data_IF_683528152032
#
_entry.id   IF_683528152032
#
_cell.length_a   1.000
_cell.length_b   1.000
_cell.length_c   1.000
_cell.angle_alpha   90.00
_cell.angle_beta   90.00
_cell.angle_gamma   90.00
#
_symmetry.space_group_name_H-M   'P 1'
#
loop_
_entity.id
_entity.type
_entity.pdbx_description
1 polymer ?
#
# COMPACT_ATOMS: atom_id res chain seq x y z
N UNK A 1 -7.55 30.22 -17.80
CA UNK A 1 -6.69 29.47 -17.05
C UNK A 1 -7.60 28.97 -16.39
N UNK A 2 -7.96 27.76 -16.33
CA UNK A 2 -9.18 26.98 -15.10
C UNK A 2 -8.26 26.25 -14.57
N UNK A 3 -8.12 26.55 -13.11
CA UNK A 3 -7.96 26.02 -11.77
C UNK A 3 -8.16 24.59 -11.72
N UNK A 4 -8.45 23.54 -11.69
CA UNK A 4 -8.81 22.24 -11.64
C UNK A 4 -8.50 22.00 -10.42
N UNK A 5 -9.90 21.63 -9.45
CA UNK A 5 -9.18 21.77 -7.90
C UNK A 5 -8.70 20.41 -7.55
N UNK A 6 -7.86 20.38 -6.55
CA UNK A 6 -7.13 19.42 -5.87
C UNK A 6 -7.76 17.96 -5.31
N UNK A 7 -9.29 18.82 -5.25
CA UNK A 7 -10.13 17.35 -4.56
C UNK A 7 -10.36 16.30 -5.75
N UNK A 8 -9.82 16.24 -7.14
CA UNK A 8 -10.01 15.30 -7.91
C UNK A 8 -9.13 14.51 -8.27
N UNK A 9 -7.63 15.11 -7.71
CA UNK A 9 -6.40 14.42 -7.86
C UNK A 9 -6.60 13.09 -6.49
N UNK A 10 -7.34 13.05 -5.14
CA UNK A 10 -7.23 12.09 -4.00
C UNK A 10 -8.00 11.09 -4.62
N UNK A 11 -9.48 11.14 -5.37
CA UNK A 11 -10.42 10.07 -5.68
C UNK A 11 -9.62 9.20 -7.04
N UNK A 12 -8.67 9.14 -7.14
CA UNK A 12 -7.55 8.63 -8.63
C UNK A 12 -6.68 7.86 -8.33
N UNK A 13 -6.05 8.02 -7.05
CA UNK A 13 -5.36 7.01 -6.10
C UNK A 13 -5.80 5.80 -5.54
N UNK A 14 -7.07 5.86 -5.18
CA UNK A 14 -8.11 4.67 -4.73
C UNK A 14 -8.82 4.01 -5.00
N UNK A 15 -9.21 4.26 -6.37
CA UNK A 15 -9.92 3.24 -6.96
C UNK A 15 -9.83 1.86 -7.94
N UNK A 16 -9.74 0.45 -6.62
CA UNK A 16 -9.86 -0.52 -7.55
C UNK A 16 -11.23 -0.93 -8.40
N UNK A 17 -11.62 -0.39 -8.99
CA UNK A 17 -13.04 -0.49 -9.15
C UNK A 17 -13.49 0.04 -10.73
N UNK A 18 -12.52 0.48 -11.95
CA UNK A 18 -12.97 0.37 -13.07
C UNK A 18 -12.20 -0.33 -13.85
N UNK A 19 -12.32 -1.59 -13.68
CA UNK A 19 -11.98 -2.67 -14.64
C UNK A 19 -13.18 -3.57 -14.82
N UNK A 20 -13.99 -3.60 -15.64
CA UNK A 20 -14.98 -3.79 -16.89
C UNK A 20 -15.71 -2.99 -17.30
N UNK A 21 -16.14 -3.02 -18.46
CA UNK A 21 -17.01 -2.39 -18.99
C UNK A 21 -17.64 -3.06 -20.31
N UNK A 22 -18.30 -4.78 -19.92
CA UNK A 22 -19.28 -5.50 -20.78
C UNK A 22 -19.96 -4.69 -21.16
N UNK A 23 -20.59 -4.19 -22.30
CA UNK A 23 -21.61 -3.19 -22.71
C UNK A 23 -22.83 -4.26 -22.40
N UNK A 24 -23.68 -4.36 -21.78
CA UNK A 24 -24.93 -4.71 -21.70
C UNK A 24 -26.26 -3.33 -20.73
N UNK A 25 -26.92 -3.11 -21.80
CA UNK A 25 -27.99 -2.40 -21.42
C UNK A 25 -29.20 -3.08 -20.12
N UNK A 26 -29.72 -2.89 -19.45
CA UNK A 26 -30.53 -3.38 -18.08
C UNK A 26 -30.75 -2.31 -18.22
N UNK A 27 -32.17 -2.19 -19.24
CA UNK A 27 -33.25 -0.50 -18.36
C UNK A 27 -33.96 -1.27 -17.28
N UNK A 28 -33.70 -0.59 -16.01
CA UNK A 28 -34.35 -0.48 -14.46
C UNK A 28 -35.90 0.28 -14.43
N UNK A 29 -36.87 -0.14 -14.13
CA UNK A 29 -38.57 0.56 -14.35
C UNK A 29 -38.62 1.75 -13.31
N UNK A 30 -39.16 2.70 -13.89
CA UNK A 30 -39.50 3.98 -13.22
C UNK A 30 -40.66 3.87 -11.89
N UNK A 31 -39.79 3.87 -10.60
CA UNK A 31 -40.99 4.53 -9.72
C UNK A 31 -40.39 4.36 -8.52
N UNK A 32 -40.15 5.66 -7.41
CA UNK A 32 -40.87 6.10 -6.14
C UNK A 32 -40.02 5.44 -4.86
N UNK A 33 -39.88 6.57 -4.02
CA UNK A 33 -39.73 7.50 -3.55
C UNK A 33 -38.30 8.08 -3.39
N UNK A 34 -38.42 9.18 -2.74
CA UNK A 34 -36.83 10.20 -2.44
C UNK A 34 -37.32 10.69 -0.79
N UNK A 35 -36.28 10.12 -0.16
CA UNK A 35 -35.99 10.64 1.03
C UNK A 35 -34.69 10.13 1.38
N UNK A 36 -33.52 10.67 2.06
CA UNK A 36 -33.75 12.15 2.77
C UNK A 36 -32.25 12.84 2.11
N UNK A 37 -32.08 14.10 1.89
CA UNK A 37 -30.65 14.58 1.67
C UNK A 37 -29.73 14.69 2.75
N UNK A 38 -29.22 14.30 3.17
CA UNK A 38 -27.86 14.50 4.17
C UNK A 38 -27.26 15.49 3.50
N UNK A 39 -27.46 17.02 3.87
CA UNK A 39 -26.17 17.84 3.34
C UNK A 39 -25.09 17.93 4.00
N UNK A 40 -24.40 17.53 3.52
CA UNK A 40 -22.45 17.82 3.92
C UNK A 40 -22.15 19.03 4.06
N UNK A 41 -22.38 19.30 5.21
CA UNK A 41 -21.95 21.06 5.79
C UNK A 41 -20.48 20.95 5.64
N UNK A 42 -20.20 21.49 4.03
CA UNK A 42 -18.76 22.13 3.94
C UNK A 42 -18.55 23.56 4.21
N UNK A 43 -17.64 23.80 5.47
CA UNK A 43 -17.37 25.22 5.89
C UNK A 43 -17.40 26.30 5.12
N UNK A 44 -18.53 27.12 5.21
CA UNK A 44 -18.27 27.96 3.96
C UNK A 44 -17.07 29.38 4.74
N UNK A 45 -15.99 29.72 3.82
CA UNK A 45 -15.21 30.43 4.43
C UNK A 45 -15.74 31.91 3.36
N UNK A 46 -16.90 32.66 4.28
CA UNK A 46 -16.79 33.83 3.71
C UNK A 46 -15.69 34.88 3.79
N UNK A 47 -15.59 35.45 2.62
CA UNK A 47 -14.39 36.24 2.80
C UNK A 47 -14.95 38.13 2.92
N UNK A 48 -15.41 38.47 3.93
CA UNK A 48 -15.72 39.58 4.17
C UNK A 48 -14.49 40.25 4.68
N UNK A 49 -15.06 42.09 4.14
CA UNK A 49 -13.79 42.84 4.38
C UNK A 49 -13.85 43.22 5.57
N UNK A 50 -12.31 44.02 5.62
CA UNK A 50 -11.42 44.46 6.75
C UNK A 50 -12.49 44.77 7.69
N UNK A 51 -11.56 44.56 9.26
CA UNK A 51 -11.74 46.08 9.78
C UNK A 51 -10.13 45.62 10.65
N UNK A 52 -9.37 46.74 11.02
CA UNK A 52 -8.06 47.05 10.86
C UNK A 52 -8.02 46.73 12.53
N UNK A 53 -6.36 46.76 13.01
CA UNK A 53 -5.51 47.00 14.06
C UNK A 53 -5.58 45.86 14.86
N UNK A 54 -3.96 45.70 15.05
CA UNK A 54 -3.29 45.67 16.13
C UNK A 54 -3.80 44.57 17.34
N UNK A 55 -3.69 43.11 17.02
CA UNK A 55 -2.88 42.20 17.94
C UNK A 55 -2.35 41.32 17.44
N UNK A 56 -0.21 40.96 16.92
CA UNK A 56 -0.02 39.97 16.43
C UNK A 56 0.44 39.23 17.22
N UNK A 57 -0.41 38.05 17.22
CA UNK A 57 -0.40 36.64 17.91
C UNK A 57 0.04 35.66 16.72
N UNK A 58 1.11 35.33 16.83
CA UNK A 58 1.59 34.56 15.15
C UNK A 58 1.08 33.37 15.44
N UNK A 59 -0.01 32.94 14.82
CA UNK A 59 -1.00 32.30 14.59
C UNK A 59 -0.13 30.94 14.03
N UNK A 60 1.10 30.11 14.34
CA UNK A 60 1.91 29.27 13.48
C UNK A 60 0.36 27.89 13.26
N UNK A 61 0.04 28.41 11.88
CA UNK A 61 -1.25 27.31 11.17
C UNK A 61 -0.48 26.03 11.06
N UNK A 62 -0.67 25.49 12.34
CA UNK A 62 -0.06 24.11 12.69
C UNK A 62 -0.92 23.21 11.49
N UNK A 63 -0.47 22.65 10.05
CA UNK A 63 -1.09 22.40 9.60
C UNK A 63 -1.13 21.07 9.98
N UNK A 64 -2.54 20.38 10.54
CA UNK A 64 -2.74 19.20 11.01
C UNK A 64 -2.19 17.98 10.39
N UNK A 65 -0.86 16.88 11.10
CA UNK A 65 -0.65 16.17 10.62
C UNK A 65 -1.41 15.21 9.90
N UNK A 66 -1.42 14.64 8.68
CA UNK A 66 -2.32 13.74 7.95
C UNK A 66 -1.11 12.68 7.54
N UNK A 67 -2.24 11.27 8.00
CA UNK A 67 -1.99 9.90 8.08
C UNK A 67 -2.83 9.03 6.58
N UNK A 68 -2.34 8.15 6.19
CA UNK A 68 -2.26 7.40 4.90
C UNK A 68 -2.07 5.89 6.24
N UNK A 69 -2.99 5.38 6.13
CA UNK A 69 -3.23 3.96 7.14
C UNK A 69 -3.26 2.75 5.77
N UNK A 70 -1.94 1.98 5.98
CA UNK A 70 -2.39 0.60 5.61
C UNK A 70 -2.78 -0.38 6.97
N UNK A 71 -2.99 -1.59 6.68
CA UNK A 71 -3.01 -3.01 7.66
C UNK A 71 -2.45 -4.04 6.97
N UNK A 72 -1.49 -4.44 7.58
CA UNK A 72 -0.65 -5.86 7.49
C UNK A 72 -1.46 -6.81 7.96
N UNK A 73 -1.51 -8.12 7.52
CA UNK A 73 -1.98 -9.09 8.81
C UNK A 73 -0.93 -10.26 8.55
N UNK A 74 -0.29 -10.06 9.59
CA UNK A 74 0.41 -10.87 10.31
C UNK A 74 0.23 -12.07 11.04
N UNK A 75 -1.30 -12.22 11.19
CA UNK A 75 -1.82 -13.36 12.14
C UNK A 75 -2.99 -13.96 11.62
N UNK A 76 -3.00 -14.56 9.99
CA UNK A 76 -4.09 -15.06 9.23
C UNK A 76 -5.42 -15.68 10.24
N UNK A 77 -4.89 -16.56 11.12
CA UNK A 77 -6.57 -16.66 11.89
C UNK A 77 -7.11 -15.64 12.37
N UNK A 78 -6.99 -14.62 12.34
CA UNK A 78 -7.70 -13.38 12.80
C UNK A 78 -8.17 -12.92 11.91
N UNK A 79 -8.18 -12.91 10.83
CA UNK A 79 -8.68 -12.45 9.39
C UNK A 79 -9.92 -12.00 9.25
N UNK A 80 -11.23 -12.77 10.15
CA UNK A 80 -12.44 -12.82 9.93
C UNK A 80 -12.70 -11.58 10.71
N UNK A 81 -12.15 -11.52 12.07
CA UNK A 81 -12.63 -10.82 13.48
C UNK A 81 -11.93 -9.50 12.96
N UNK A 82 -11.05 -9.53 11.64
CA UNK A 82 -10.21 -7.99 11.42
C UNK A 82 -11.32 -7.13 10.44
N UNK A 83 -11.70 -8.16 9.50
CA UNK A 83 -12.78 -7.82 8.51
C UNK A 83 -13.83 -7.53 9.34
N UNK A 84 -14.22 -8.34 10.10
CA UNK A 84 -15.75 -7.60 10.87
C UNK A 84 -15.68 -5.99 11.11
N UNK A 85 -14.35 -6.28 12.50
CA UNK A 85 -14.30 -4.56 13.21
C UNK A 85 -14.00 -3.69 12.45
N UNK A 86 -13.41 -3.87 10.94
CA UNK A 86 -13.25 -3.01 10.09
C UNK A 86 -14.35 -2.83 9.29
N UNK A 87 -15.38 -3.64 9.13
CA UNK A 87 -16.50 -3.16 8.29
C UNK A 87 -17.67 -2.12 9.36
N UNK A 88 -17.76 -2.49 10.64
CA UNK A 88 -18.39 -1.72 11.58
C UNK A 88 -17.56 -0.24 11.89
N UNK A 89 -16.17 -0.12 11.96
CA UNK A 89 -15.47 1.00 11.88
C UNK A 89 -15.54 2.21 10.64
N UNK A 90 -15.94 1.20 9.51
CA UNK A 90 -15.88 1.79 8.49
C UNK A 90 -17.65 2.05 7.64
N UNK A 91 -18.42 1.70 8.26
CA UNK A 91 -19.64 1.66 7.51
C UNK A 91 -19.53 0.79 5.92
N UNK A 92 -18.82 -0.21 6.08
CA UNK A 92 -18.79 -1.25 5.04
C UNK A 92 -19.23 -2.43 4.78
N UNK A 93 -19.12 -3.30 3.69
CA UNK A 93 -19.85 -4.53 3.96
C UNK A 93 -19.18 -5.40 4.15
N UNK A 94 -18.47 -6.07 4.82
CA UNK A 94 -17.30 -7.65 4.38
C UNK A 94 -16.65 -7.09 3.10
N UNK A 95 -17.01 -7.73 2.54
CA UNK A 95 -16.68 -7.94 0.82
C UNK A 95 -16.19 -6.51 0.21
N UNK A 96 -16.47 -5.63 0.84
CA UNK A 96 -15.78 -4.43 0.75
C UNK A 96 -14.37 -4.35 1.45
N UNK A 97 -14.10 -4.40 2.34
CA UNK A 97 -13.23 -4.53 3.58
C UNK A 97 -12.51 -5.30 2.94
N UNK A 98 -12.80 -6.93 2.63
CA UNK A 98 -12.15 -7.95 2.34
C UNK A 98 -11.20 -7.04 1.00
N UNK A 99 -12.16 -6.71 -0.39
CA UNK A 99 -11.28 -5.93 -1.31
C UNK A 99 -10.71 -4.83 -1.11
N UNK A 100 -10.20 -4.18 -0.05
CA UNK A 100 -9.43 -2.98 0.18
C UNK A 100 -8.57 -3.61 0.87
N UNK A 101 -8.45 -4.80 1.94
CA UNK A 101 -7.35 -5.69 2.56
C UNK A 101 -6.50 -6.40 1.31
N UNK A 102 -6.96 -7.17 0.63
CA UNK A 102 -6.71 -7.94 -0.32
C UNK A 102 -5.94 -7.25 -1.43
N UNK A 103 -6.17 -5.82 -1.76
CA UNK A 103 -5.96 -4.92 -2.69
C UNK A 103 -4.46 -4.07 -2.32
N UNK A 104 -3.34 -4.70 -2.66
CA UNK A 104 -1.99 -4.24 -2.10
C UNK A 104 -1.76 -2.22 -2.48
N UNK A 105 -1.92 -1.68 -1.99
CA UNK A 105 -0.95 -1.99 -0.63
C UNK A 105 -1.79 -2.11 1.14
N UNK A 106 -3.48 -2.00 0.87
CA UNK A 106 -4.47 -2.52 1.76
C UNK A 106 -4.42 -0.96 2.44
N UNK A 107 -4.54 0.46 1.93
CA UNK A 107 -5.09 0.92 2.74
C UNK A 107 -6.42 1.43 2.93
N UNK A 108 -6.93 1.80 4.30
CA UNK A 108 -8.05 1.36 5.31
C UNK A 108 -8.46 2.90 5.00
N UNK A 109 -7.85 4.35 5.22
CA UNK A 109 -7.98 5.23 6.07
C UNK A 109 -7.39 5.75 4.84
N UNK A 110 -7.23 7.18 4.56
CA UNK A 110 -6.59 8.37 4.33
C UNK A 110 -6.67 9.68 4.58
N UNK A 111 -5.94 10.42 4.80
CA UNK A 111 -6.08 11.87 4.97
C UNK A 111 -6.76 11.91 6.65
N UNK A 112 -6.32 11.15 7.91
CA UNK A 112 -6.36 11.08 8.98
C UNK A 112 -5.67 11.56 9.67
N UNK A 113 -5.84 12.36 10.88
CA UNK A 113 -5.21 12.85 12.16
C UNK A 113 -5.01 11.50 12.93
N UNK A 114 -3.69 12.13 13.86
CA UNK A 114 -3.48 11.14 14.83
C UNK A 114 -3.95 10.20 15.38
N UNK A 115 -5.36 10.94 16.23
CA UNK A 115 -6.45 10.08 17.50
C UNK A 115 -7.36 9.21 16.94
N UNK A 116 -7.43 9.43 15.40
CA UNK A 116 -8.40 8.29 14.61
C UNK A 116 -7.03 7.34 14.14
N UNK A 117 -5.80 7.18 14.39
CA UNK A 117 -4.37 6.24 13.88
C UNK A 117 -4.92 5.62 15.27
N UNK A 118 -4.73 6.16 16.09
CA UNK A 118 -4.75 5.66 17.71
C UNK A 118 -6.00 5.09 17.86
N UNK A 119 -7.06 5.03 18.10
CA UNK A 119 -8.13 4.19 17.83
C UNK A 119 -8.38 3.21 16.98
N UNK A 120 -8.19 3.26 15.60
CA UNK A 120 -7.61 2.35 15.11
C UNK A 120 -6.75 1.14 15.39
N UNK A 121 -5.76 1.88 16.07
CA UNK A 121 -4.28 1.01 16.55
C UNK A 121 -5.51 0.28 17.76
N UNK A 122 -5.82 1.07 18.63
CA UNK A 122 -6.08 -0.27 19.78
C UNK A 122 -7.11 -1.33 19.64
N UNK A 123 -8.11 -0.81 18.75
CA UNK A 123 -9.02 -1.88 18.14
C UNK A 123 -8.76 -3.34 17.33
N UNK A 124 -7.58 -3.09 16.62
CA UNK A 124 -6.56 -3.65 16.12
C UNK A 124 -5.75 -4.65 16.66
N UNK A 125 -5.57 -4.02 17.84
CA UNK A 125 -4.40 -4.80 18.96
C UNK A 125 -4.31 -6.18 18.93
N UNK A 126 -2.91 -6.56 18.90
CA UNK A 126 -2.58 -7.76 18.46
C UNK A 126 -3.34 -8.43 17.39
N UNK A 127 -4.17 -8.02 16.55
CA UNK A 127 -4.93 -8.68 15.00
C UNK A 127 -4.02 -8.56 13.78
N UNK A 128 -3.89 -7.28 13.77
CA UNK A 128 -2.81 -7.17 12.86
C UNK A 128 -2.05 -5.49 13.09
N UNK A 129 -0.61 -5.60 11.67
CA UNK A 129 0.36 -4.17 11.67
C UNK A 129 -0.81 -3.20 11.29
N UNK A 130 -0.20 -1.42 12.14
CA UNK A 130 -0.88 -0.58 11.55
C UNK A 130 0.70 -0.04 10.50
N UNK A 131 0.72 0.38 9.58
CA UNK A 131 1.49 1.00 9.01
C UNK A 131 0.81 2.23 9.15
N UNK A 132 1.75 3.60 9.30
CA UNK A 132 1.26 4.65 9.27
C UNK A 132 2.43 5.71 8.31
N UNK A 133 1.58 6.29 7.03
CA UNK A 133 3.05 7.18 6.68
C UNK A 133 2.14 8.57 6.52
N UNK A 134 3.48 9.33 6.42
CA UNK A 134 3.06 10.76 6.01
C UNK A 134 3.55 11.57 4.41
N UNK A 135 2.31 11.56 3.80
CA UNK A 135 2.73 11.42 2.55
C UNK A 135 4.00 12.64 1.97
N UNK A 136 4.26 13.73 2.66
CA UNK A 136 5.53 14.20 2.47
C UNK A 136 6.96 13.75 2.68
N UNK A 137 6.94 12.58 3.70
CA UNK A 137 8.30 12.39 4.37
C UNK A 137 8.54 10.83 3.54
N UNK A 138 7.17 10.29 3.15
CA UNK A 138 7.43 8.88 2.19
C UNK A 138 8.21 8.80 1.31
N UNK A 139 8.35 7.71 0.70
CA UNK A 139 9.15 7.25 -0.49
C UNK A 139 7.93 6.51 -1.36
N UNK A 140 7.66 7.00 -2.52
CA UNK A 140 7.24 6.29 -3.79
C UNK A 140 7.95 5.27 -4.27
N UNK A 141 6.97 3.79 -4.89
CA UNK A 141 7.41 3.45 -6.53
C UNK A 141 6.52 4.02 -7.65
N UNK A 142 6.68 4.26 -8.32
CA UNK A 142 5.99 4.30 -9.73
C UNK A 142 6.44 2.45 -10.53
N UNK A 143 4.72 2.44 -10.57
CA UNK A 143 4.11 1.45 -11.28
C UNK A 143 3.88 1.56 -12.96
N UNK A 144 3.92 1.12 -14.14
CA UNK A 144 3.43 1.48 -15.02
C UNK A 144 2.59 -0.11 -15.84
N UNK A 145 1.40 0.19 -16.35
CA UNK A 145 0.57 -0.81 -17.14
C UNK A 145 1.38 -1.41 -18.41
N UNK A 146 2.23 -2.61 -18.46
CA UNK A 146 2.96 -3.32 -19.41
C UNK A 146 2.47 -3.33 -20.63
N UNK A 147 0.71 -2.90 -20.72
CA UNK A 147 0.21 -2.85 -22.35
C UNK A 147 0.40 -1.86 -23.00
N UNK A 148 1.20 -0.29 -22.10
CA UNK A 148 1.32 0.97 -22.60
C UNK A 148 2.52 1.31 -22.79
N UNK A 149 3.24 0.71 -23.65
CA UNK A 149 4.66 1.01 -23.89
C UNK A 149 4.95 2.39 -24.26
N UNK A 150 4.32 3.08 -25.11
CA UNK A 150 4.58 4.29 -25.82
C UNK A 150 4.24 5.26 -24.06
N UNK A 151 2.91 4.93 -22.96
CA UNK A 151 3.51 5.94 -22.11
C UNK A 151 4.54 5.73 -21.26
N UNK A 152 5.51 4.13 -21.20
CA UNK A 152 6.19 3.73 -20.42
C UNK A 152 7.73 4.27 -20.85
N UNK A 153 7.42 4.89 -22.18
CA UNK A 153 8.68 5.37 -22.79
C UNK A 153 9.15 7.51 -22.68
N UNK A 154 7.49 7.17 -22.56
CA UNK A 154 8.07 9.42 -22.36
C UNK A 154 8.00 9.36 -21.28
N UNK A 155 7.37 8.21 -19.90
CA UNK A 155 7.60 8.41 -18.66
C UNK A 155 9.23 8.08 -18.17
N UNK A 156 10.06 7.20 -19.20
CA UNK A 156 11.28 7.27 -18.84
C UNK A 156 11.86 8.64 -19.40
N UNK A 157 11.67 9.31 -19.80
CA UNK A 157 11.82 10.50 -20.87
C UNK A 157 11.56 11.87 -19.52
N UNK A 158 10.51 11.18 -18.63
CA UNK A 158 10.11 12.55 -17.62
C UNK A 158 11.32 12.15 -16.55
N UNK A 159 11.16 10.93 -16.25
CA UNK A 159 11.97 10.30 -14.23
C UNK A 159 13.58 10.83 -15.12
N UNK A 160 14.05 11.27 -16.40
CA UNK A 160 15.27 11.38 -16.72
C UNK A 160 15.60 13.19 -16.44
N UNK A 161 14.44 13.86 -17.11
CA UNK A 161 14.55 14.92 -16.58
C UNK A 161 14.61 15.28 -15.25
N UNK A 162 13.91 14.49 -13.85
CA UNK A 162 13.68 15.07 -12.62
C UNK A 162 14.90 14.10 -12.45
N UNK A 163 16.26 13.53 -12.83
CA UNK A 163 17.05 13.16 -12.07
C UNK A 163 16.83 12.02 -11.22
N UNK A 164 15.80 11.21 -11.72
CA UNK A 164 15.27 9.49 -10.81
C UNK A 164 16.04 8.73 -11.84
N UNK A 165 16.54 8.03 -11.49
CA UNK A 165 17.08 6.82 -11.64
C UNK A 165 15.98 5.48 -11.95
N UNK A 166 16.00 5.35 -13.21
CA UNK A 166 14.66 4.61 -13.61
C UNK A 166 15.30 2.80 -13.15
N UNK A 167 14.43 2.01 -12.74
CA UNK A 167 14.62 0.92 -12.15
C UNK A 167 14.20 -0.05 -13.58
N UNK A 168 14.55 -0.61 -14.28
CA UNK A 168 14.45 -1.45 -15.61
C UNK A 168 13.60 -2.90 -15.22
N UNK A 169 12.85 -3.25 -14.74
CA UNK A 169 11.47 -4.49 -14.62
C UNK A 169 10.25 -3.99 -15.29
N UNK A 170 9.72 -5.03 -15.67
CA UNK A 170 8.53 -5.03 -16.55
C UNK A 170 7.85 -4.37 -15.86
N UNK A 171 7.30 -4.24 -14.74
CA UNK A 171 5.96 -3.63 -14.11
C UNK A 171 6.33 -2.35 -13.59
N UNK A 172 7.88 -2.39 -12.88
CA UNK A 172 8.32 -1.28 -11.80
C UNK A 172 9.39 -0.56 -13.06
N UNK A 173 8.99 0.83 -12.60
CA UNK A 173 9.83 1.77 -13.39
C UNK A 173 10.82 2.28 -12.84
N UNK A 174 10.30 3.39 -11.45
CA UNK A 174 11.39 3.94 -10.75
C UNK A 174 10.79 3.75 -9.46
N UNK A 175 11.87 3.62 -8.18
CA UNK A 175 11.82 4.25 -6.53
C UNK A 175 12.31 5.14 -6.05
N UNK A 176 11.98 5.77 -5.27
CA UNK A 176 12.65 6.23 -4.04
C UNK A 176 11.96 8.14 -4.19
N UNK A 177 11.40 8.24 -5.23
CA UNK A 177 10.00 9.41 -5.89
C UNK A 177 9.93 9.80 -4.86
N UNK A 178 9.74 10.98 -4.47
CA UNK A 178 9.31 12.22 -3.51
C UNK A 178 8.12 12.48 -3.46
N UNK A 179 7.33 13.17 -2.51
CA UNK A 179 5.95 13.40 -2.73
C UNK A 179 5.83 14.55 -3.73
N UNK A 180 6.69 15.38 -4.21
CA UNK A 180 6.88 16.41 -4.94
C UNK A 180 6.95 16.25 -6.41
N UNK A 181 8.02 15.11 -6.75
CA UNK A 181 8.44 14.35 -7.58
C UNK A 181 7.24 13.59 -8.52
N UNK A 182 6.50 13.10 -7.22
CA UNK A 182 5.15 12.22 -7.78
C UNK A 182 4.25 13.17 -8.24
N UNK A 183 4.13 14.11 -7.63
CA UNK A 183 2.96 15.12 -8.36
C UNK A 183 3.17 15.93 -9.08
N UNK A 184 4.41 16.35 -9.69
CA UNK A 184 5.22 16.30 -10.82
C UNK A 184 4.28 15.29 -12.25
N UNK A 185 5.21 14.27 -12.00
CA UNK A 185 4.41 13.18 -13.04
C UNK A 185 3.15 12.71 -12.75
N UNK A 186 2.42 12.93 -11.36
CA UNK A 186 1.13 12.47 -11.96
C UNK A 186 0.31 13.61 -12.44
N UNK A 187 0.59 14.67 -12.50
CA UNK A 187 -0.52 15.99 -13.44
C UNK A 187 -0.39 16.16 -14.87
N UNK A 188 0.93 15.38 -15.30
CA UNK A 188 1.19 14.83 -16.85
C UNK A 188 0.78 13.76 -17.16
N UNK A 189 0.98 12.78 -16.42
CA UNK A 189 0.72 11.42 -16.76
C UNK A 189 -0.75 10.63 -16.42
N UNK A 190 -1.29 11.40 -15.14
CA UNK A 190 -2.09 10.41 -14.19
C UNK A 190 -3.66 10.65 -14.69
N UNK A 191 -3.91 10.99 -15.85
CA UNK A 191 -5.37 11.05 -16.94
C UNK A 191 -5.41 9.79 -17.58
N UNK A 192 -3.67 9.23 -18.00
CA UNK A 192 -3.85 8.31 -18.48
C UNK A 192 -4.32 6.77 -17.73
N UNK A 193 -4.26 6.72 -16.21
CA UNK A 193 -4.49 5.77 -15.73
C UNK A 193 -3.19 4.51 -15.77
N UNK A 194 -2.41 4.72 -16.60
CA UNK A 194 -1.07 3.62 -16.96
C UNK A 194 -0.23 3.51 -15.86
N UNK A 195 -0.43 4.25 -14.76
CA UNK A 195 0.39 4.54 -14.16
C UNK A 195 -0.30 4.50 -12.64
N UNK A 196 0.56 3.79 -11.87
CA UNK A 196 -0.08 3.38 -9.97
C UNK A 196 1.38 3.75 -9.01
N UNK A 197 1.38 5.13 -8.61
CA UNK A 197 2.61 5.11 -7.61
C UNK A 197 1.88 4.26 -6.20
N UNK A 198 2.92 3.36 -5.62
CA UNK A 198 2.93 2.90 -4.01
C UNK A 198 3.79 3.52 -3.34
N UNK A 199 3.13 3.85 -2.04
CA UNK A 199 3.91 4.33 -0.89
C UNK A 199 4.96 3.18 -0.36
N UNK A 200 6.05 3.62 -0.47
CA UNK A 200 7.05 2.01 0.13
C UNK A 200 6.90 1.52 1.30
N UNK A 201 6.54 2.63 2.57
CA UNK A 201 6.52 2.17 3.77
C UNK A 201 5.08 1.00 3.75
N UNK A 202 4.32 0.75 2.97
CA UNK A 202 3.67 -0.29 2.77
C UNK A 202 3.70 -1.40 2.67
N UNK A 203 5.07 -1.65 1.93
CA UNK A 203 5.28 -2.50 1.08
C UNK A 203 5.93 -3.57 1.79
N UNK A 204 5.98 -4.87 1.65
CA UNK A 204 6.61 -5.35 2.57
C UNK A 204 6.56 -6.96 1.59
N UNK A 205 8.40 -7.54 2.18
CA UNK A 205 9.12 -8.95 1.49
C UNK A 205 8.83 -9.65 2.05
N UNK A 206 9.05 -10.70 1.99
CA UNK A 206 9.48 -11.89 2.22
C UNK A 206 10.73 -12.30 1.73
N UNK A 207 11.54 -12.55 2.45
CA UNK A 207 13.47 -12.82 2.21
C UNK A 207 13.28 -13.90 1.48
N UNK A 208 13.40 -14.87 0.40
CA UNK A 208 14.11 -16.10 0.08
C UNK A 208 15.38 -16.81 -0.40
N UNK A 209 15.33 -17.17 -0.27
CA UNK A 209 16.61 -18.31 -0.59
C UNK A 209 16.84 -18.36 -1.99
N UNK A 210 17.37 -17.97 -2.80
CA UNK A 210 17.45 -18.17 -4.43
C UNK A 210 17.66 -19.68 -4.56
N UNK A 211 17.29 -20.40 -5.75
CA UNK A 211 17.48 -21.31 -6.37
C UNK A 211 18.97 -21.17 -6.64
N UNK A 212 19.86 -21.93 -5.67
CA UNK A 212 21.18 -22.27 -6.10
C UNK A 212 21.24 -23.34 -4.98
N UNK A 213 22.08 -24.34 -6.49
CA UNK A 213 22.28 -25.88 -6.43
C UNK A 213 23.23 -26.01 -5.35
N UNK A 214 24.29 -25.12 -4.98
CA UNK A 214 25.44 -25.03 -4.15
C UNK A 214 25.49 -24.50 -2.61
N UNK A 215 23.77 -24.36 -2.64
CA UNK A 215 23.55 -24.30 -1.41
C UNK A 215 23.97 -25.16 0.03
N UNK A 216 25.29 -24.65 0.78
CA UNK A 216 25.97 -25.76 1.84
C UNK A 216 25.73 -24.77 3.27
N UNK A 217 24.72 -25.57 3.96
CA UNK A 217 24.68 -25.23 5.31
C UNK A 217 25.60 -25.11 6.19
N UNK A 218 26.35 -24.09 6.55
CA UNK A 218 27.33 -24.16 7.83
C UNK A 218 27.06 -23.66 9.24
N UNK A 219 27.84 -24.26 10.08
CA UNK A 219 27.66 -23.77 11.22
C UNK A 219 27.00 -22.36 11.89
N UNK A 220 28.07 -21.77 10.93
CA UNK A 220 28.04 -20.13 11.17
C UNK A 220 26.51 -19.84 10.83
N UNK A 221 26.20 -19.94 9.52
CA UNK A 221 24.51 -19.48 8.90
C UNK A 221 23.77 -20.75 9.74
N UNK A 222 23.65 -21.57 10.37
CA UNK A 222 23.19 -22.31 11.06
C UNK A 222 22.53 -21.44 12.85
N UNK A 223 23.91 -21.34 13.37
CA UNK A 223 23.38 -20.36 14.78
C UNK A 223 22.99 -18.67 13.97
N UNK A 224 23.19 -18.09 13.19
CA UNK A 224 22.48 -16.83 12.65
C UNK A 224 21.46 -16.95 12.39
N UNK A 225 20.90 -17.78 11.66
CA UNK A 225 19.41 -18.03 11.80
C UNK A 225 18.69 -18.56 13.06
N UNK A 226 19.21 -19.31 13.94
CA UNK A 226 18.80 -20.04 15.56
C UNK A 226 18.54 -18.62 15.90
N UNK A 227 19.84 -17.96 16.10
CA UNK A 227 20.08 -16.72 16.76
C UNK A 227 18.94 -15.50 16.36
N UNK A 228 19.04 -14.91 15.24
CA UNK A 228 18.35 -13.92 14.87
C UNK A 228 17.02 -14.27 14.52
N UNK A 229 16.54 -15.29 14.26
CA UNK A 229 15.48 -15.52 13.29
C UNK A 229 14.66 -16.63 14.21
N UNK A 230 15.24 -16.90 15.47
CA UNK A 230 14.62 -18.51 15.99
C UNK A 230 14.13 -19.22 15.40
N UNK A 231 14.81 -19.57 14.05
CA UNK A 231 14.78 -21.28 13.31
C UNK A 231 15.06 -22.53 14.23
N UNK A 232 14.09 -23.33 14.23
CA UNK A 232 14.38 -24.37 14.87
C UNK A 232 15.51 -25.80 14.23
N UNK A 233 16.32 -26.64 14.69
CA UNK A 233 16.85 -27.45 13.76
C UNK A 233 16.16 -28.46 12.74
N UNK A 234 15.04 -28.80 12.92
CA UNK A 234 14.12 -29.04 11.95
C UNK A 234 13.81 -28.34 10.70
N UNK A 235 13.50 -26.75 10.47
CA UNK A 235 13.71 -26.05 9.92
C UNK A 235 15.03 -25.75 9.24
N UNK A 236 16.25 -26.09 9.85
CA UNK A 236 17.54 -25.67 9.38
C UNK A 236 17.86 -26.69 8.34
N UNK A 237 17.31 -27.81 8.53
CA UNK A 237 17.74 -29.33 8.13
C UNK A 237 17.02 -29.21 6.75
N UNK A 238 16.15 -28.96 6.89
CA UNK A 238 15.18 -29.01 5.14
C UNK A 238 15.86 -27.75 4.73
N UNK A 239 16.51 -26.72 5.19
CA UNK A 239 16.98 -24.99 4.28
C UNK A 239 17.64 -25.85 2.58
N UNK A 240 18.21 -27.09 2.94
CA UNK A 240 18.99 -27.46 1.54
C UNK A 240 17.79 -28.45 0.33
N UNK A 241 16.86 -28.78 1.18
CA UNK A 241 15.93 -29.88 -0.03
C UNK A 241 14.44 -28.97 -0.16
N UNK A 242 14.45 -27.49 -0.53
CA UNK A 242 13.07 -27.33 -0.79
C UNK A 242 13.91 -25.59 -1.68
N UNK A 243 13.32 -25.80 -3.04
CA UNK A 243 13.36 -25.39 -4.38
C UNK A 243 12.99 -23.20 -4.19
N UNK A 244 12.22 -22.93 -2.73
CA UNK A 244 11.81 -21.74 -2.65
C UNK A 244 11.59 -21.56 -1.33
N UNK A 245 12.58 -21.15 -0.28
CA UNK A 245 12.36 -21.05 1.17
C UNK A 245 12.55 -19.56 1.59
N UNK A 246 11.22 -19.27 2.35
CA UNK A 246 11.64 -18.16 2.68
C UNK A 246 12.40 -18.02 4.34
N UNK A 247 13.29 -17.43 4.26
CA UNK A 247 13.83 -17.03 5.69
C UNK A 247 13.18 -16.17 6.38
N UNK A 248 12.79 -14.91 5.89
CA UNK A 248 12.38 -14.13 6.73
C UNK A 248 10.87 -13.41 6.14
N UNK A 249 9.80 -13.36 6.67
CA UNK A 249 8.75 -13.24 6.02
C UNK A 249 8.21 -11.37 6.45
N UNK A 250 7.40 -11.02 5.93
CA UNK A 250 7.09 -9.41 5.28
C UNK A 250 7.92 -8.47 6.39
N UNK A 251 9.44 -8.94 5.92
CA UNK A 251 10.48 -6.80 6.19
C UNK A 251 9.80 -6.13 5.20
N UNK A 252 10.07 -4.76 6.00
CA UNK A 252 9.39 -3.44 5.68
C UNK A 252 10.56 -2.96 4.47
N UNK A 253 10.23 -2.57 3.21
CA UNK A 253 10.78 -1.94 2.35
C UNK A 253 11.70 -0.66 3.42
N UNK A 254 11.97 -0.36 4.18
CA UNK A 254 13.12 0.12 4.86
C UNK A 254 14.38 -0.55 5.34
N UNK A 255 13.98 -1.61 5.59
CA UNK A 255 15.09 -2.83 6.02
C UNK A 255 15.39 -3.75 5.23
N UNK A 256 14.43 -3.94 4.15
CA UNK A 256 15.08 -5.18 2.98
C UNK A 256 16.22 -5.42 2.78
N UNK A 257 16.88 -4.46 1.85
CA UNK A 257 18.51 -4.32 1.65
C UNK A 257 19.83 -4.44 2.37
N UNK A 258 19.47 -3.97 4.03
CA UNK A 258 19.63 -4.30 5.27
C UNK A 258 20.07 -5.67 5.37
N UNK A 259 18.44 -6.42 5.06
CA UNK A 259 18.51 -7.65 5.73
C UNK A 259 19.28 -8.42 4.45
N UNK A 260 18.96 -8.63 3.43
CA UNK A 260 19.76 -8.85 1.82
C UNK A 260 20.94 -8.68 2.09
N UNK A 261 21.58 -7.80 2.65
CA UNK A 261 23.22 -7.52 2.71
C UNK A 261 23.32 -8.39 3.63
N UNK A 262 22.93 -8.28 5.28
CA UNK A 262 23.35 -9.48 5.76
C UNK A 262 23.43 -11.07 5.62
N UNK A 263 22.41 -10.99 4.53
CA UNK A 263 22.57 -12.83 3.84
C UNK A 263 23.96 -13.18 3.46
N UNK A 264 23.36 -12.27 2.04
CA UNK A 264 25.09 -11.80 1.32
C UNK A 264 26.30 -12.13 2.40
N UNK A 265 26.43 -11.38 3.06
CA UNK A 265 27.78 -11.33 3.58
C UNK A 265 28.05 -12.92 4.34
N UNK A 266 26.74 -13.84 4.49
CA UNK A 266 27.10 -15.11 5.00
C UNK A 266 27.04 -15.85 3.89
N UNK A 267 27.78 -15.08 2.32
CA UNK A 267 27.37 -16.20 1.48
C UNK A 267 25.95 -16.54 1.12
N UNK A 268 24.98 -16.12 1.65
CA UNK A 268 23.86 -16.83 1.01
C UNK A 268 23.10 -15.75 -0.39
N UNK A 269 23.09 -16.88 -1.52
CA UNK A 269 22.47 -16.23 -2.14
C UNK A 269 20.41 -15.72 -1.67
N UNK A 270 20.62 -14.67 -1.83
CA UNK A 270 18.75 -14.13 -1.25
C UNK A 270 18.51 -13.19 -2.14
N UNK A 271 17.00 -13.04 -2.07
CA UNK A 271 16.16 -12.03 -3.33
C UNK A 271 14.93 -11.79 -2.03
N UNK A 272 14.16 -10.77 -2.51
CA UNK A 272 13.24 -10.37 -1.91
C UNK A 272 12.16 -10.24 -3.00
N UNK A 273 11.21 -11.22 -2.58
CA UNK A 273 9.79 -11.04 -3.01
C UNK A 273 8.49 -10.55 -2.76
N UNK A 274 8.08 -9.61 -3.38
CA UNK A 274 7.15 -8.51 -2.87
C UNK A 274 5.55 -9.85 -2.31
N UNK A 275 5.34 -9.58 -1.05
CA UNK A 275 4.13 -9.83 -0.30
C UNK A 275 3.12 -8.96 -0.79
N UNK A 276 2.42 -10.46 -1.80
CA UNK A 276 1.07 -9.62 -2.21
C UNK A 276 -0.21 -10.94 -1.05
N UNK A 277 -1.33 -9.87 -0.87
CA UNK A 277 -2.45 -10.54 0.28
C UNK A 277 -3.14 -11.78 -0.70
N UNK A 278 -3.02 -12.01 -2.17
CA UNK A 278 -3.21 -12.91 -3.43
C UNK A 278 -2.74 -14.29 -2.52
N UNK A 279 -1.71 -14.71 -1.43
CA UNK A 279 -1.62 -15.95 -1.07
C UNK A 279 -2.55 -16.36 0.00
N UNK A 280 -3.56 -15.06 0.67
CA UNK A 280 -4.47 -15.64 1.89
C UNK A 280 -5.75 -15.36 0.88
N UNK A 281 -5.88 -15.14 -0.25
CA UNK A 281 -7.32 -15.65 -1.05
C UNK A 281 -7.36 -16.61 -1.30
N UNK A 282 -6.42 -17.75 -1.55
CA UNK A 282 -6.30 -19.36 -1.77
C UNK A 282 -6.57 -19.88 0.11
N UNK A 283 -6.12 -19.54 0.88
CA UNK A 283 -6.66 -20.37 2.15
C UNK A 283 -7.93 -20.04 2.58
N UNK A 284 -8.34 -18.61 2.04
CA UNK A 284 -9.79 -18.24 2.59
C UNK A 284 -10.96 -18.83 1.57
N UNK A 285 -10.52 -19.74 0.33
CA UNK A 285 -11.55 -19.88 -0.01
C UNK A 285 -11.27 -21.62 0.08
N UNK A 286 -10.24 -22.19 0.03
CA UNK A 286 -10.55 -23.59 0.92
C UNK A 286 -10.97 -24.06 2.27
N UNK A 287 -10.63 -22.65 2.55
CA UNK A 287 -11.29 -22.93 4.08
C UNK A 287 -12.74 -22.92 4.55
N UNK A 288 -13.60 -22.69 3.52
CA UNK A 288 -14.93 -22.43 3.35
C UNK A 288 -15.57 -21.36 3.32
N UNK A 289 -15.13 -20.41 2.34
CA UNK A 289 -16.10 -19.39 1.94
C UNK A 289 -16.13 -19.58 0.69
N UNK A 290 -17.37 -20.15 1.03
CA UNK A 290 -17.87 -20.49 -0.81
C UNK A 290 -18.83 -19.66 -0.78
N UNK A 291 -18.99 -19.13 -2.20
CA UNK A 291 -19.56 -17.96 -2.46
C UNK A 291 -19.67 -16.48 -1.67
N UNK A 292 -19.12 -15.22 -2.38
CA UNK A 292 -19.98 -14.39 -2.87
C UNK A 292 -19.17 -14.01 -4.12
N UNK A 293 -20.29 -13.39 -5.06
CA UNK A 293 -19.46 -13.08 -6.62
C UNK A 293 -18.91 -11.56 -6.47
#
# INVERSE_FOLDING_TARGET
MKMISNQKFFKYILAPHLWKKTDEVIEIPKSIPAVVNAKVIAPRINFGRRKTDSELNPNILYQAELYTVSIFINVPEKLTEIIDSLADYLKKSNAQVYKIIFTSPGIVLDQVNLSVVKELQAMLANKAELICARKENSKYRLEVDQNRKRIKEELIGALSKLSIIGKVNSKVLACDISFENLTKIWTEFGASRAIKFINQDFLRYDVQLGNNSNFIMTDEISAYLKRKYRFSDSKITHLGSEPSITLVKAVSACNIERDLLEFRDLGLCVQAKEVSFSRYKLRVLNDGIDNIL
#
